data_IF_876486485017
#
_entry.id   IF_876486485017
#
_cell.length_a   1.000
_cell.length_b   1.000
_cell.length_c   1.000
_cell.angle_alpha   90.00
_cell.angle_beta   90.00
_cell.angle_gamma   90.00
#
_symmetry.space_group_name_H-M   'P 1'
#
loop_
_entity.id
_entity.type
_entity.pdbx_description
1 polymer ?
#
# COMPACT_ATOMS: atom_id res chain seq x y z
N UNK A 1 9.39 10.58 -33.30
CA UNK A 1 8.45 9.68 -31.80
C UNK A 1 8.55 10.26 -30.58
N UNK A 2 8.55 11.70 -30.71
CA UNK A 2 8.76 12.98 -29.51
C UNK A 2 7.31 13.43 -29.25
N UNK A 3 6.43 13.54 -28.35
CA UNK A 3 5.11 14.32 -28.19
C UNK A 3 5.92 16.28 -27.78
N UNK A 4 5.56 17.37 -28.33
CA UNK A 4 5.59 18.07 -28.46
C UNK A 4 5.59 18.63 -26.86
N UNK A 5 6.62 19.09 -26.05
CA UNK A 5 6.77 19.67 -25.15
C UNK A 5 7.57 18.57 -23.95
N UNK A 6 7.95 17.33 -24.31
CA UNK A 6 8.78 16.39 -23.65
C UNK A 6 10.36 16.00 -24.12
N UNK A 7 10.40 17.29 -24.52
CA UNK A 7 11.82 17.28 -25.55
C UNK A 7 13.01 17.63 -24.26
N UNK A 8 12.77 16.97 -22.84
CA UNK A 8 13.89 17.07 -21.87
C UNK A 8 15.07 16.71 -21.74
N UNK A 9 16.07 17.84 -21.94
CA UNK A 9 17.77 16.94 -21.64
C UNK A 9 18.27 16.25 -20.72
N UNK A 10 17.45 16.86 -19.51
CA UNK A 10 17.53 16.09 -18.19
C UNK A 10 16.96 15.85 -17.68
N UNK A 11 17.02 15.11 -15.86
CA UNK A 11 15.92 14.43 -15.44
C UNK A 11 15.58 15.85 -14.67
N UNK A 12 16.66 16.74 -14.80
CA UNK A 12 16.40 18.36 -14.03
C UNK A 12 14.87 19.18 -14.38
N UNK A 13 14.87 19.35 -15.65
CA UNK A 13 14.27 19.57 -16.90
C UNK A 13 13.13 18.89 -16.64
N UNK A 14 13.20 17.95 -15.77
CA UNK A 14 11.71 16.95 -15.98
C UNK A 14 11.59 17.46 -14.51
N UNK A 15 11.72 17.84 -13.45
CA UNK A 15 11.71 17.46 -12.05
C UNK A 15 11.27 19.20 -11.94
N UNK A 16 11.17 19.79 -12.73
CA UNK A 16 11.29 22.01 -12.66
C UNK A 16 10.10 21.81 -13.39
N UNK A 17 9.56 20.68 -14.39
CA UNK A 17 8.56 21.36 -15.16
C UNK A 17 7.12 21.05 -14.30
N UNK A 18 7.14 19.68 -13.47
CA UNK A 18 6.25 19.00 -12.80
C UNK A 18 6.32 19.74 -11.89
N UNK A 19 7.28 20.16 -11.01
CA UNK A 19 7.38 20.89 -10.08
C UNK A 19 5.97 22.28 -10.29
N UNK A 20 5.66 22.98 -11.42
CA UNK A 20 4.79 23.58 -11.73
C UNK A 20 3.27 22.79 -11.58
N UNK A 21 3.39 21.78 -11.83
CA UNK A 21 2.13 20.73 -11.64
C UNK A 21 1.80 20.46 -10.19
N UNK A 22 2.48 20.67 -9.42
CA UNK A 22 2.50 20.48 -7.91
C UNK A 22 1.93 21.33 -7.07
N UNK A 23 2.24 22.54 -7.30
CA UNK A 23 0.95 23.82 -6.87
C UNK A 23 -0.34 23.59 -6.29
N UNK A 24 -0.79 24.31 -5.18
CA UNK A 24 -1.82 24.36 -4.58
C UNK A 24 -2.33 22.50 -3.94
N UNK A 25 -1.01 21.72 -4.11
CA UNK A 25 -1.65 20.62 -3.84
C UNK A 25 -0.48 20.38 -2.41
N UNK A 26 -1.35 19.21 -1.58
CA UNK A 26 -0.48 18.74 -0.17
C UNK A 26 0.87 18.10 -0.39
N UNK A 27 1.48 17.51 -1.66
CA UNK A 27 2.71 17.49 -2.57
C UNK A 27 3.20 18.58 -3.04
N UNK A 28 3.09 19.98 -2.81
CA UNK A 28 3.56 20.79 -3.07
C UNK A 28 5.35 20.85 -3.31
N UNK A 29 6.41 21.19 -4.24
CA UNK A 29 6.93 21.44 -3.93
C UNK A 29 7.84 22.59 -4.97
N UNK A 30 6.93 23.09 -5.63
CA UNK A 30 7.24 24.47 -6.46
C UNK A 30 8.08 25.17 -5.88
N UNK A 31 8.30 25.69 -4.60
CA UNK A 31 8.50 26.43 -3.25
C UNK A 31 10.40 26.46 -3.75
N UNK A 32 10.66 24.86 -3.53
CA UNK A 32 11.92 24.85 -3.54
C UNK A 32 12.63 25.20 -5.32
N UNK A 33 12.15 24.67 -6.31
CA UNK A 33 12.60 24.98 -7.80
C UNK A 33 12.90 26.81 -7.78
N UNK A 34 12.01 27.02 -7.30
CA UNK A 34 11.59 28.69 -7.30
C UNK A 34 12.68 29.67 -5.95
N UNK A 35 13.32 28.64 -5.27
CA UNK A 35 13.90 29.14 -4.57
C UNK A 35 15.16 28.79 -5.29
N UNK A 36 15.83 28.24 -5.79
CA UNK A 36 16.78 27.52 -6.23
C UNK A 36 17.05 28.46 -7.78
N UNK A 37 15.96 28.89 -8.38
CA UNK A 37 16.32 29.81 -9.73
C UNK A 37 16.56 31.12 -9.09
N UNK A 38 16.21 31.48 -7.71
CA UNK A 38 16.02 32.80 -7.27
C UNK A 38 17.73 33.05 -6.88
N UNK A 39 17.99 31.66 -6.13
CA UNK A 39 19.82 31.63 -5.44
C UNK A 39 20.65 31.45 -7.43
N UNK A 40 20.48 30.86 -8.25
CA UNK A 40 21.50 30.92 -9.34
C UNK A 40 21.31 29.39 -9.34
N UNK A 41 20.47 28.29 -8.80
CA UNK A 41 20.99 26.98 -8.78
C UNK A 41 19.89 26.52 -9.40
N UNK A 42 20.47 24.82 -9.60
CA UNK A 42 19.12 23.79 -10.22
C UNK A 42 18.61 23.57 -9.42
N UNK A 43 17.18 23.08 -9.54
CA UNK A 43 15.83 22.43 -8.67
C UNK A 43 16.76 21.02 -8.12
N UNK A 44 17.61 20.32 -8.77
CA UNK A 44 18.06 18.99 -8.28
C UNK A 44 19.29 19.29 -7.39
N UNK A 45 19.96 20.50 -7.52
CA UNK A 45 21.03 20.70 -6.73
C UNK A 45 20.54 21.13 -5.17
N UNK A 46 19.66 22.24 -5.07
CA UNK A 46 19.05 22.54 -4.17
C UNK A 46 18.63 20.77 -3.28
N UNK A 47 18.00 20.28 -4.26
CA UNK A 47 17.01 19.04 -3.80
C UNK A 47 18.43 18.09 -2.69
N UNK A 48 19.43 17.93 -4.11
CA UNK A 48 20.84 17.09 -3.45
C UNK A 48 21.49 17.16 -2.18
N UNK A 49 21.29 19.11 -1.85
CA UNK A 49 22.10 19.36 -0.71
C UNK A 49 21.40 19.29 0.32
N UNK A 50 19.65 18.94 0.37
CA UNK A 50 18.81 18.71 1.31
C UNK A 50 19.03 17.20 1.80
N UNK A 51 19.56 16.04 1.16
CA UNK A 51 20.11 14.41 1.08
C UNK A 51 19.13 13.63 1.36
N UNK A 52 19.60 13.02 2.32
CA UNK A 52 18.08 11.75 2.82
C UNK A 52 17.55 12.16 3.70
N UNK A 53 17.77 13.52 4.07
CA UNK A 53 17.05 13.93 5.67
C UNK A 53 15.61 14.81 4.48
N UNK A 54 15.60 15.09 3.21
CA UNK A 54 14.72 15.81 2.71
C UNK A 54 14.06 16.99 3.16
N UNK A 55 12.88 17.16 2.44
CA UNK A 55 11.92 18.69 2.86
C UNK A 55 10.80 17.86 2.78
N UNK A 56 9.71 18.09 3.70
CA UNK A 56 7.86 17.42 3.73
C UNK A 56 7.49 18.76 3.03
N UNK A 57 6.39 17.70 2.16
CA UNK A 57 5.55 18.82 1.59
C UNK A 57 4.30 19.14 2.23
N UNK A 58 3.70 20.04 1.66
CA UNK A 58 4.00 21.39 0.59
C UNK A 58 5.02 22.09 1.31
N UNK A 59 5.77 22.59 0.50
CA UNK A 59 7.21 23.02 0.38
C UNK A 59 6.80 24.59 0.42
N UNK A 60 7.30 25.35 1.31
CA UNK A 60 6.42 27.26 0.90
C UNK A 60 7.55 27.58 1.59
N UNK A 61 7.18 29.68 1.14
CA UNK A 61 7.99 30.50 1.21
C UNK A 61 7.50 31.51 2.54
N UNK A 62 8.26 31.52 3.86
CA UNK A 62 7.81 32.19 4.97
C UNK A 62 8.45 33.42 5.50
N UNK A 63 8.10 34.46 6.13
CA UNK A 63 8.59 35.42 6.52
C UNK A 63 9.96 34.48 7.31
N UNK A 64 10.91 35.38 7.34
CA UNK A 64 11.89 34.69 8.21
C UNK A 64 11.72 35.19 9.51
N UNK A 65 11.25 35.95 9.96
CA UNK A 65 11.00 36.48 11.98
C UNK A 65 9.68 35.75 12.05
N UNK A 66 8.91 35.27 10.96
CA UNK A 66 8.09 34.26 11.06
C UNK A 66 8.21 32.39 11.38
N UNK A 67 9.42 32.35 10.43
CA UNK A 67 9.44 31.04 10.43
C UNK A 67 10.54 30.97 11.40
N UNK A 68 10.99 31.78 12.05
CA UNK A 68 11.73 31.41 13.17
C UNK A 68 11.63 32.07 15.06
N UNK A 69 10.27 32.13 14.63
CA UNK A 69 9.38 32.41 15.96
C UNK A 69 9.46 31.09 16.95
N UNK A 70 9.19 31.66 18.09
CA UNK A 70 9.45 30.49 19.31
C UNK A 70 7.95 30.10 19.80
N UNK A 71 6.83 30.63 19.03
CA UNK A 71 5.59 30.28 18.95
C UNK A 71 5.61 28.68 19.03
N UNK A 72 4.66 28.19 20.36
CA UNK A 72 4.54 26.76 20.24
C UNK A 72 4.01 26.03 19.29
N UNK A 73 3.07 26.53 18.82
CA UNK A 73 2.65 25.77 17.18
C UNK A 73 2.89 25.91 15.78
N UNK A 74 4.43 26.55 16.29
CA UNK A 74 5.55 26.72 15.36
C UNK A 74 6.09 25.83 15.63
N UNK A 75 7.11 25.51 16.81
CA UNK A 75 7.93 24.88 16.92
C UNK A 75 7.48 24.09 18.60
N UNK A 76 6.87 22.97 18.13
CA UNK A 76 6.77 22.02 19.11
C UNK A 76 7.67 20.82 19.09
N UNK A 77 7.55 20.31 20.29
CA UNK A 77 8.62 18.75 20.56
C UNK A 77 8.25 17.91 20.02
N UNK A 78 9.46 17.87 19.13
CA UNK A 78 9.76 16.24 18.13
C UNK A 78 10.05 16.53 16.50
N UNK A 79 10.94 17.62 16.80
CA UNK A 79 10.83 18.11 15.41
C UNK A 79 11.84 17.46 14.42
N UNK A 80 11.39 17.21 13.43
CA UNK A 80 12.56 17.04 12.15
C UNK A 80 12.72 17.81 11.00
N UNK A 81 11.64 18.81 10.84
CA UNK A 81 11.67 19.22 9.47
C UNK A 81 11.91 20.72 9.95
N UNK A 82 13.01 21.50 9.18
CA UNK A 82 13.22 22.88 9.68
C UNK A 82 14.31 22.98 10.01
N UNK A 83 14.32 22.58 11.87
CA UNK A 83 15.74 22.85 12.47
C UNK A 83 16.26 22.44 12.14
N UNK A 84 16.31 20.92 12.01
CA UNK A 84 18.10 20.11 11.98
C UNK A 84 18.89 20.07 10.40
N UNK A 85 17.83 21.12 9.64
CA UNK A 85 17.96 21.67 7.92
C UNK A 85 18.27 22.88 8.02
N UNK A 86 18.52 23.91 9.08
CA UNK A 86 18.74 25.39 8.69
C UNK A 86 20.05 25.26 7.98
N UNK A 87 20.91 24.80 8.16
CA UNK A 87 22.26 25.41 7.70
C UNK A 87 22.49 24.96 6.37
N UNK A 88 21.66 23.83 5.42
CA UNK A 88 21.88 23.96 4.13
C UNK A 88 20.80 24.66 3.85
N UNK A 89 19.98 25.29 4.88
CA UNK A 89 18.97 26.79 4.22
C UNK A 89 19.61 27.70 4.37
N UNK A 90 20.55 27.86 4.91
CA UNK A 90 20.96 29.19 5.39
C UNK A 90 21.66 30.03 4.36
N UNK A 91 21.31 30.92 4.36
CA UNK A 91 21.66 31.94 3.21
C UNK A 91 20.61 31.73 1.75
N UNK A 92 19.70 30.92 1.74
CA UNK A 92 18.92 30.81 0.87
C UNK A 92 17.55 31.60 0.99
N UNK A 93 17.19 32.45 1.03
CA UNK A 93 16.48 33.72 1.04
C UNK A 93 16.33 34.28 -0.09
N UNK A 94 14.91 35.16 0.08
CA UNK A 94 14.58 36.05 -1.65
C UNK A 94 13.98 37.16 -0.76
N UNK A 95 14.07 38.38 -0.76
CA UNK A 95 13.04 39.52 -0.11
C UNK A 95 12.56 39.22 1.09
N UNK A 96 13.41 38.42 2.02
CA UNK A 96 13.05 38.46 3.67
C UNK A 96 12.11 37.21 3.72
N UNK A 97 12.01 36.63 2.76
CA UNK A 97 11.52 35.18 2.89
C UNK A 97 12.55 34.13 2.84
N UNK A 98 12.01 32.76 3.17
CA UNK A 98 12.77 31.87 3.63
C UNK A 98 11.73 30.30 3.11
N UNK A 99 12.61 29.00 2.93
CA UNK A 99 11.72 28.17 2.49
C UNK A 99 11.27 27.36 4.29
N UNK A 100 10.11 27.06 4.31
CA UNK A 100 8.98 26.49 5.06
C UNK A 100 8.40 25.42 4.84
N UNK A 101 8.81 24.32 5.67
CA UNK A 101 7.79 23.18 5.38
C UNK A 101 7.21 23.08 6.62
N UNK A 102 5.98 22.18 6.29
CA UNK A 102 4.78 21.77 7.77
C UNK A 102 5.56 20.98 8.29
N UNK A 103 5.23 21.09 9.89
CA UNK A 103 5.41 19.92 10.37
C UNK A 103 4.24 18.72 10.51
N UNK A 104 3.29 18.70 10.08
CA UNK A 104 2.19 18.19 9.57
C UNK A 104 1.11 18.49 8.33
N UNK A 105 0.79 17.27 7.71
CA UNK A 105 -0.08 17.71 6.74
C UNK A 105 -1.58 18.68 6.91
N UNK A 106 -1.82 18.29 7.93
CA UNK A 106 -2.85 18.73 8.70
C UNK A 106 -2.32 19.27 10.14
N UNK A 107 -2.44 20.69 9.98
CA UNK A 107 -2.19 21.46 11.24
C UNK A 107 -3.45 22.86 11.83
N UNK A 108 -4.94 22.33 12.33
CA UNK A 108 -5.95 22.91 12.58
C UNK A 108 -5.51 24.37 13.81
N UNK A 109 -3.82 24.67 14.25
CA UNK A 109 -4.04 25.07 15.34
C UNK A 109 -2.55 26.25 14.60
N UNK A 110 -2.67 26.49 13.14
CA UNK A 110 -0.89 27.20 12.97
C UNK A 110 -2.11 28.53 12.38
N UNK A 111 -1.23 29.66 12.90
CA UNK A 111 -1.90 30.95 12.51
C UNK A 111 -1.02 31.69 11.48
N UNK A 112 -1.43 32.14 10.70
CA UNK A 112 -0.92 32.78 9.60
C UNK A 112 -0.25 34.43 9.99
N UNK A 113 1.12 34.23 9.12
CA UNK A 113 1.01 36.26 9.69
C UNK A 113 0.33 37.16 8.95
N UNK A 114 -0.04 37.92 9.81
CA UNK A 114 -1.00 39.59 9.66
C UNK A 114 -0.38 39.73 8.08
N UNK A 115 0.89 39.93 7.73
CA UNK A 115 1.24 40.35 6.73
C UNK A 115 0.51 39.22 5.16
N UNK A 116 0.56 38.26 5.48
CA UNK A 116 -0.05 37.06 4.52
C UNK A 116 1.34 36.06 4.23
N UNK A 117 1.40 35.47 2.81
CA UNK A 117 2.17 35.07 2.75
C UNK A 117 2.87 35.65 1.67
N UNK A 118 4.49 35.64 1.66
CA UNK A 118 5.20 36.03 0.39
C UNK A 118 4.98 35.54 -0.99
N UNK A 119 4.89 36.29 -2.06
CA UNK A 119 4.20 35.42 -3.07
C UNK A 119 4.54 34.67 -3.44
N UNK A 120 3.48 33.72 -4.40
CA UNK A 120 3.80 32.45 -5.09
C UNK A 120 3.71 31.25 -3.86
N UNK A 121 3.17 31.49 -2.28
CA UNK A 121 2.62 30.49 -1.49
C UNK A 121 1.34 30.95 -1.48
N UNK A 122 0.56 29.70 -2.47
CA UNK A 122 -0.92 29.24 -1.56
C UNK A 122 -0.91 28.22 -0.37
N UNK A 123 -1.78 28.82 0.65
CA UNK A 123 -1.95 28.12 1.27
C UNK A 123 -3.93 27.75 1.50
N UNK A 124 -3.90 26.42 1.29
CA UNK A 124 -5.21 25.74 0.65
C UNK A 124 -5.99 25.74 2.48
N UNK A 125 -7.01 25.83 2.25
CA UNK A 125 -7.95 25.75 3.68
C UNK A 125 -7.83 24.27 4.10
N UNK A 126 -7.59 23.06 3.22
CA UNK A 126 -7.73 22.11 3.72
C UNK A 126 -6.70 21.37 4.50
N UNK A 127 -5.71 22.23 4.28
CA UNK A 127 -4.04 22.48 5.43
C UNK A 127 -4.48 22.82 6.82
N UNK A 128 -5.52 23.41 7.23
CA UNK A 128 -5.90 23.82 8.39
C UNK A 128 -7.28 22.83 9.15
N UNK A 129 -7.78 21.90 8.28
CA UNK A 129 -9.36 21.17 7.72
C UNK A 129 -9.18 20.06 7.33
N UNK A 130 -9.67 19.20 8.26
CA UNK A 130 -10.00 17.77 7.70
C UNK A 130 -11.20 18.41 7.01
N UNK A 131 -10.87 17.01 5.54
CA UNK A 131 -12.11 17.02 5.14
C UNK A 131 -13.52 16.69 4.60
N UNK A 132 -13.95 17.57 5.75
CA UNK A 132 -15.38 16.76 6.30
C UNK A 132 -16.10 18.37 6.46
N UNK A 133 -17.54 18.44 6.88
CA UNK A 133 -18.48 19.80 6.63
C UNK A 133 -18.02 20.72 7.66
N UNK A 134 -17.42 20.01 8.93
CA UNK A 134 -17.17 20.57 9.91
C UNK A 134 -15.70 21.18 10.31
N UNK A 135 -14.81 20.39 9.09
CA UNK A 135 -13.34 20.63 9.16
C UNK A 135 -12.51 19.76 10.48
N UNK A 136 -13.54 19.43 10.72
CA UNK A 136 -12.97 18.60 12.12
C UNK A 136 -12.88 17.54 11.70
N UNK A 137 -12.17 16.19 12.35
CA UNK A 137 -11.43 14.68 12.41
C UNK A 137 -13.03 14.50 12.36
N UNK A 138 -13.43 13.44 11.93
CA UNK A 138 -15.08 12.44 12.49
C UNK A 138 -14.13 10.95 12.62
N UNK A 139 -14.44 10.46 13.80
CA UNK A 139 -14.17 9.26 14.73
C UNK A 139 -15.24 8.74 14.36
N UNK A 140 -15.29 7.42 13.62
CA UNK A 140 -15.46 6.35 13.52
C UNK A 140 -15.68 5.21 14.29
N UNK A 141 -17.32 4.91 14.56
CA UNK A 141 -17.18 4.06 15.49
C UNK A 141 -17.30 2.24 14.49
N UNK A 142 -16.56 1.43 14.61
CA UNK A 142 -16.35 0.25 13.99
C UNK A 142 -17.04 -0.84 15.02
N UNK A 143 -17.89 -1.35 15.25
CA UNK A 143 -18.51 -1.99 16.41
C UNK A 143 -18.05 -4.09 15.57
N UNK A 144 -17.42 -4.84 16.11
CA UNK A 144 -17.63 -6.55 15.34
C UNK A 144 -18.48 -6.82 15.17
N UNK A 145 -19.72 -6.81 15.62
CA UNK A 145 -20.94 -7.66 15.27
C UNK A 145 -20.95 -6.93 13.73
N UNK A 146 -20.81 -6.03 13.15
CA UNK A 146 -20.98 -5.78 11.81
C UNK A 146 -19.87 -6.64 11.11
N UNK A 147 -19.44 -7.73 11.36
CA UNK A 147 -18.44 -8.45 10.59
C UNK A 147 -18.08 -9.10 11.13
N UNK A 148 -18.40 -9.75 12.34
CA UNK A 148 -18.59 -11.01 12.83
C UNK A 148 -19.68 -12.27 12.20
N UNK A 149 -20.95 -12.02 11.95
CA UNK A 149 -21.74 -12.58 10.94
C UNK A 149 -20.76 -13.11 10.17
N UNK A 150 -20.46 -12.68 9.46
CA UNK A 150 -19.69 -13.63 8.06
C UNK A 150 -18.21 -14.30 8.55
N UNK A 151 -17.65 -13.71 9.62
CA UNK A 151 -15.92 -14.38 9.79
C UNK A 151 -16.58 -15.67 10.59
N UNK A 152 -17.30 -15.78 11.64
CA UNK A 152 -17.66 -16.66 12.41
C UNK A 152 -17.98 -18.15 10.89
N UNK A 153 -18.72 -17.60 10.19
CA UNK A 153 -19.64 -19.02 8.87
C UNK A 153 -17.98 -19.24 8.17
N UNK A 154 -16.75 -18.06 7.50
CA UNK A 154 -16.17 -18.07 6.77
C UNK A 154 -14.75 -18.83 6.94
N UNK A 155 -14.48 -18.35 8.71
CA UNK A 155 -13.26 -19.21 9.29
C UNK A 155 -12.78 -20.47 9.06
N UNK A 156 -11.52 -20.99 9.02
CA UNK A 156 -10.99 -22.25 8.85
C UNK A 156 -11.57 -23.44 9.80
N UNK A 157 -12.84 -24.54 9.19
CA UNK A 157 -13.34 -25.49 10.05
C UNK A 157 -12.28 -26.64 9.74
N UNK A 158 -12.37 -27.60 10.88
CA UNK A 158 -10.99 -29.12 10.59
C UNK A 158 -9.92 -28.83 10.32
N UNK A 159 -9.55 -29.31 9.18
CA UNK A 159 -8.54 -29.56 8.84
C UNK A 159 -7.59 -28.22 7.72
N UNK A 160 -9.16 -27.34 7.65
CA UNK A 160 -8.88 -26.50 6.67
C UNK A 160 -7.41 -25.46 7.53
N UNK A 161 -7.07 -24.24 6.31
CA UNK A 161 -6.11 -23.30 7.14
C UNK A 161 -6.71 -22.16 5.94
N UNK A 162 -6.05 -21.23 6.90
CA UNK A 162 -6.37 -19.52 5.82
C UNK A 162 -5.60 -19.74 4.38
N UNK A 163 -5.63 -19.55 3.66
CA UNK A 163 -4.99 -19.32 2.36
C UNK A 163 -4.74 -17.63 2.09
N UNK A 164 -3.44 -17.01 2.81
CA UNK A 164 -3.51 -15.55 2.51
C UNK A 164 -2.90 -15.66 1.30
N UNK A 165 -3.17 -14.19 0.52
CA UNK A 165 -2.70 -14.14 -0.47
C UNK A 165 -1.68 -12.88 -0.43
N UNK A 166 -0.59 -12.71 -1.88
CA UNK A 166 -0.36 -11.35 -1.70
C UNK A 166 0.92 -11.60 -2.86
N UNK A 167 1.73 -10.28 -2.69
CA UNK A 167 3.10 -9.97 -3.80
C UNK A 167 4.09 -10.67 -3.32
N UNK A 168 4.75 -10.76 -4.50
CA UNK A 168 6.19 -10.73 -3.97
C UNK A 168 7.27 -9.81 -5.02
N UNK A 169 8.18 -9.28 -4.35
CA UNK A 169 9.14 -8.28 -4.68
C UNK A 169 9.30 -8.39 -6.20
N UNK A 170 9.49 -9.52 -6.44
CA UNK A 170 10.04 -9.84 -8.11
C UNK A 170 9.27 -9.71 -9.00
N UNK A 171 7.87 -10.15 -8.70
CA UNK A 171 6.97 -10.07 -9.56
C UNK A 171 5.41 -9.01 -9.74
N UNK A 172 5.59 -8.15 -10.49
CA UNK A 172 4.44 -7.03 -10.58
C UNK A 172 3.50 -7.30 -10.96
N UNK A 173 2.58 -7.18 -10.03
CA UNK A 173 0.89 -7.43 -10.27
C UNK A 173 0.55 -9.00 -10.23
N UNK A 174 0.11 -8.69 -11.95
CA UNK A 174 -0.31 -10.30 -12.92
C UNK A 174 0.94 -10.84 -13.34
N UNK A 175 2.04 -10.69 -12.98
CA UNK A 175 2.56 -11.08 -13.72
C UNK A 175 2.81 -11.07 -15.26
N UNK A 176 1.82 -10.14 -15.80
CA UNK A 176 1.74 -10.36 -17.49
C UNK A 176 2.80 -9.32 -18.10
N UNK A 177 3.96 -8.85 -17.60
CA UNK A 177 5.35 -8.83 -18.30
C UNK A 177 6.21 -9.97 -17.61
N UNK A 178 6.35 -9.50 -16.26
CA UNK A 178 7.79 -10.55 -15.81
C UNK A 178 7.42 -11.51 -15.94
N UNK A 179 6.20 -12.59 -15.66
CA UNK A 179 6.16 -13.89 -15.98
C UNK A 179 6.08 -14.49 -17.52
N UNK A 180 5.93 -13.49 -18.57
CA UNK A 180 5.79 -14.11 -19.86
C UNK A 180 7.13 -13.60 -20.64
N UNK A 181 7.90 -12.47 -20.47
CA UNK A 181 8.76 -12.01 -21.29
C UNK A 181 10.32 -11.73 -20.08
N UNK A 182 10.06 -12.16 -19.18
CA UNK A 182 11.43 -11.84 -18.12
C UNK A 182 11.99 -13.49 -17.74
N UNK A 183 12.87 -13.89 -18.47
CA UNK A 183 12.72 -15.82 -18.71
C UNK A 183 13.55 -16.16 -16.87
N UNK A 184 14.51 -15.14 -16.24
CA UNK A 184 14.92 -14.83 -15.24
C UNK A 184 13.79 -15.39 -14.19
N UNK A 185 12.78 -14.63 -13.89
CA UNK A 185 12.15 -14.65 -13.03
C UNK A 185 10.96 -15.70 -13.43
N UNK A 186 10.51 -16.51 -14.58
CA UNK A 186 10.47 -17.26 -14.82
C UNK A 186 10.49 -19.08 -14.57
N UNK A 187 11.44 -18.80 -14.76
CA UNK A 187 12.83 -19.59 -14.31
C UNK A 187 12.80 -19.96 -12.68
N UNK A 188 12.82 -18.33 -12.13
CA UNK A 188 12.98 -18.82 -10.44
C UNK A 188 11.35 -19.31 -9.62
N UNK A 189 10.53 -18.77 -10.43
CA UNK A 189 9.18 -18.78 -9.83
C UNK A 189 7.97 -19.86 -10.98
N UNK A 190 8.51 -21.04 -11.90
CA UNK A 190 7.81 -21.12 -12.82
C UNK A 190 6.34 -22.08 -12.65
N UNK A 191 6.02 -21.60 -11.35
CA UNK A 191 4.55 -22.44 -10.76
C UNK A 191 4.33 -21.49 -9.57
N UNK A 192 2.84 -21.21 -8.90
CA UNK A 192 2.58 -21.01 -7.64
C UNK A 192 3.24 -21.72 -6.97
N UNK A 193 3.38 -21.13 -5.79
CA UNK A 193 3.64 -21.83 -4.59
C UNK A 193 2.50 -21.61 -3.41
N UNK A 194 3.30 -22.13 -2.41
CA UNK A 194 2.46 -22.20 -1.03
C UNK A 194 3.70 -21.99 0.03
N UNK A 195 3.63 -20.85 0.90
CA UNK A 195 4.26 -20.74 2.10
C UNK A 195 3.33 -21.40 3.04
N UNK A 196 3.86 -22.09 3.93
CA UNK A 196 3.43 -23.31 5.27
C UNK A 196 4.62 -22.97 6.38
N UNK A 197 3.54 -23.44 7.12
CA UNK A 197 4.16 -23.36 8.72
C UNK A 197 5.19 -24.90 8.78
N UNK A 198 6.21 -24.94 9.43
CA UNK A 198 6.96 -26.30 10.04
C UNK A 198 5.64 -27.11 10.28
N UNK A 199 5.36 -26.83 11.43
CA UNK A 199 4.14 -27.83 11.91
C UNK A 199 2.85 -28.13 11.40
N UNK A 200 2.50 -27.26 10.54
CA UNK A 200 1.53 -27.67 9.82
C UNK A 200 1.73 -28.20 8.65
N UNK A 201 2.85 -28.24 8.21
CA UNK A 201 3.47 -29.18 7.05
C UNK A 201 3.89 -30.57 7.59
N UNK A 202 4.64 -30.60 8.74
CA UNK A 202 4.88 -31.98 9.62
C UNK A 202 3.20 -32.76 9.68
N UNK A 203 2.47 -32.20 10.23
CA UNK A 203 1.01 -32.65 10.06
C UNK A 203 0.48 -33.36 8.87
N UNK A 204 0.83 -32.74 7.86
CA UNK A 204 0.37 -33.03 7.11
C UNK A 204 1.35 -33.67 5.95
N UNK A 205 2.72 -34.09 5.68
CA UNK A 205 3.86 -34.42 5.73
C UNK A 205 4.30 -33.88 4.38
N UNK A 206 4.62 -32.70 4.98
CA UNK A 206 4.80 -31.63 3.39
C UNK A 206 6.10 -31.22 4.00
N UNK A 207 6.96 -31.30 2.73
CA UNK A 207 8.42 -30.96 3.14
C UNK A 207 7.97 -29.98 2.02
N UNK A 208 9.53 -28.94 2.02
CA UNK A 208 9.63 -27.73 0.58
C UNK A 208 9.94 -28.51 -0.80
N UNK A 209 9.16 -28.49 -1.47
CA UNK A 209 9.38 -28.32 -3.12
C UNK A 209 8.21 -29.72 -3.44
N UNK A 210 7.62 -30.03 -2.33
CA UNK A 210 6.61 -31.06 -2.64
C UNK A 210 5.29 -30.47 -3.05
N UNK A 211 4.63 -30.88 -4.39
CA UNK A 211 3.65 -30.55 -5.29
C UNK A 211 2.16 -30.72 -4.21
N UNK A 212 1.50 -29.06 -4.32
CA UNK A 212 0.23 -29.27 -3.37
C UNK A 212 -0.84 -29.17 -4.43
N UNK A 213 -2.10 -29.87 -3.48
CA UNK A 213 -3.54 -29.37 -4.08
C UNK A 213 -4.07 -28.54 -2.87
N UNK A 214 -4.37 -27.53 -3.28
CA UNK A 214 -5.14 -26.33 -2.03
C UNK A 214 -6.69 -26.76 -2.35
N UNK A 215 -7.77 -27.08 -2.27
CA UNK A 215 -9.15 -27.04 -2.16
C UNK A 215 -10.08 -26.16 -1.43
N UNK A 216 -11.21 -25.59 -1.41
CA UNK A 216 -12.31 -25.06 -0.83
C UNK A 216 -13.70 -25.93 -1.47
N UNK A 217 -14.28 -26.67 -0.73
CA UNK A 217 -15.37 -26.80 -0.97
C UNK A 217 -16.54 -25.88 -0.78
N UNK A 218 -16.91 -24.82 -0.17
CA UNK A 218 -17.62 -23.78 0.00
C UNK A 218 -17.79 -22.65 -0.14
N UNK A 219 -16.83 -21.88 -1.46
CA UNK A 219 -16.66 -20.62 -1.66
C UNK A 219 -17.75 -19.96 -2.16
N UNK A 220 -18.35 -19.23 -1.31
CA UNK A 220 -19.11 -18.19 -1.38
C UNK A 220 -19.77 -17.22 -2.42
N UNK A 221 -20.62 -17.03 -3.45
CA UNK A 221 -20.61 -16.07 -4.21
C UNK A 221 -22.03 -15.63 -4.19
N UNK A 222 -21.69 -13.84 -3.71
CA UNK A 222 -23.13 -13.53 -3.59
C UNK A 222 -23.31 -12.79 -5.55
N UNK A 223 -24.72 -13.37 -6.01
CA UNK A 223 -25.14 -13.59 -7.16
C UNK A 223 -25.33 -11.89 -7.55
N UNK A 224 -26.32 -11.62 -6.77
CA UNK A 224 -27.51 -10.44 -6.46
C UNK A 224 -26.99 -9.67 -5.75
N UNK A 225 -27.81 -8.42 -5.88
CA UNK A 225 -27.69 -7.32 -5.05
C UNK A 225 -29.28 -6.80 -4.02
N UNK A 226 -29.03 -6.66 -2.43
CA UNK A 226 -30.18 -6.28 -2.00
C UNK A 226 -30.33 -4.99 -2.19
N UNK A 227 -31.31 -4.30 -2.17
CA UNK A 227 -31.51 -2.45 -1.86
C UNK A 227 -31.01 -1.91 -0.57
N UNK A 228 -31.01 -3.24 0.05
CA UNK A 228 -30.83 -2.91 1.63
C UNK A 228 -31.89 -1.73 2.39
N UNK A 229 -33.22 -2.23 2.54
CA UNK A 229 -33.96 -1.41 3.03
C UNK A 229 -34.35 -1.83 4.03
N UNK A 230 -34.29 -2.81 4.84
CA UNK A 230 -34.00 -3.59 6.15
C UNK A 230 -32.93 -3.25 6.74
N UNK A 231 -33.09 -3.64 7.89
CA UNK A 231 -31.86 -3.88 8.89
C UNK A 231 -32.06 -5.31 8.33
N UNK A 232 -30.50 -5.45 8.24
CA UNK A 232 -29.48 -6.59 8.02
C UNK A 232 -29.98 -7.44 7.20
N UNK A 233 -29.92 -6.72 5.91
CA UNK A 233 -30.27 -6.69 4.50
C UNK A 233 -28.77 -7.52 3.79
N UNK A 234 -27.74 -7.11 4.54
CA UNK A 234 -26.43 -7.20 4.23
C UNK A 234 -25.63 -7.96 5.47
N UNK A 235 -26.59 -8.57 6.26
CA UNK A 235 -25.67 -9.80 6.97
C UNK A 235 -25.36 -11.38 6.28
N UNK A 236 -24.69 -11.54 6.44
CA UNK A 236 -23.91 -12.83 5.68
C UNK A 236 -24.92 -14.20 5.78
N UNK A 237 -25.42 -14.06 6.98
CA UNK A 237 -26.25 -15.37 7.32
C UNK A 237 -27.70 -14.89 6.47
N UNK A 238 -28.66 -13.66 6.42
CA UNK A 238 -29.33 -13.26 5.64
C UNK A 238 -29.48 -13.27 4.28
N UNK A 239 -28.42 -12.98 3.61
CA UNK A 239 -27.76 -13.18 2.07
C UNK A 239 -27.86 -14.38 1.82
N UNK A 240 -27.53 -15.38 2.62
CA UNK A 240 -27.90 -16.82 2.68
C UNK A 240 -29.01 -17.64 2.81
N UNK A 241 -29.97 -16.78 3.71
CA UNK A 241 -31.19 -17.59 4.32
C UNK A 241 -32.11 -16.97 2.67
N UNK A 242 -32.22 -15.95 2.79
CA UNK A 242 -32.71 -15.48 1.36
C UNK A 242 -31.95 -16.12 -0.02
N UNK A 243 -31.22 -16.71 -0.12
CA UNK A 243 -30.49 -17.61 -1.42
C UNK A 243 -29.89 -16.21 -2.42
N UNK A 244 -29.59 -15.25 -1.75
CA UNK A 244 -28.23 -14.20 -2.66
C UNK A 244 -27.60 -15.02 -2.53
N UNK A 245 -26.30 -15.71 -1.86
CA UNK A 245 -25.45 -16.35 -1.56
C UNK A 245 -25.57 -17.84 -2.65
N UNK A 246 -24.31 -17.85 -3.40
CA UNK A 246 -24.59 -19.54 -4.31
C UNK A 246 -22.99 -19.98 -3.75
N UNK A 247 -23.30 -21.17 -3.30
CA UNK A 247 -21.83 -21.86 -2.79
C UNK A 247 -20.78 -22.48 -4.01
N UNK A 248 -19.98 -22.61 -4.33
CA UNK A 248 -19.21 -22.95 -5.47
C UNK A 248 -17.90 -23.98 -4.94
N UNK A 249 -17.15 -24.82 -5.21
CA UNK A 249 -15.86 -25.54 -5.45
C UNK A 249 -14.65 -24.66 -5.83
N UNK A 250 -13.36 -24.51 -5.51
CA UNK A 250 -12.49 -24.40 -6.13
C UNK A 250 -11.46 -24.76 -5.66
N UNK A 251 -10.54 -25.11 -6.51
CA UNK A 251 -9.01 -25.52 -6.69
C UNK A 251 -7.83 -25.25 -7.29
N UNK A 252 -6.78 -25.31 -6.77
CA UNK A 252 -5.36 -24.42 -6.94
C UNK A 252 -4.68 -25.79 -7.16
N UNK A 253 -3.16 -25.20 -7.48
CA UNK A 253 -1.75 -26.42 -7.47
C UNK A 253 -0.69 -25.23 -6.75
N UNK A 254 -0.03 -25.82 -6.20
CA UNK A 254 1.37 -25.07 -6.31
C UNK A 254 2.19 -25.79 -5.22
N UNK A 255 3.33 -25.05 -5.37
CA UNK A 255 4.69 -25.90 -4.78
C UNK A 255 5.22 -25.23 -3.05
N UNK A 256 5.57 -26.52 -2.64
CA UNK A 256 5.35 -26.83 -1.26
C UNK A 256 6.60 -25.27 -0.85
N UNK A 257 6.37 -24.37 -0.04
CA UNK A 257 7.39 -23.95 0.78
C UNK A 257 7.54 -23.90 2.43
N UNK A 258 8.03 -24.72 2.99
CA UNK A 258 8.31 -24.53 4.69
C UNK A 258 8.70 -23.76 5.03
N UNK A 259 8.43 -22.85 5.89
CA UNK A 259 9.08 -21.76 6.39
C UNK A 259 8.38 -21.00 8.02
N UNK A 260 8.82 -20.46 8.83
CA UNK A 260 8.43 -19.90 9.69
C UNK A 260 8.08 -18.77 9.85
N UNK A 261 8.09 -17.81 8.85
CA UNK A 261 7.37 -16.84 8.49
C UNK A 261 6.09 -16.44 8.71
N UNK A 262 5.41 -17.47 8.15
CA UNK A 262 3.83 -17.83 8.16
C UNK A 262 3.60 -18.03 9.68
N UNK A 263 2.17 -17.78 10.18
CA UNK A 263 2.12 -18.30 11.78
C UNK A 263 1.45 -19.93 11.31
N UNK A 264 1.45 -20.67 12.12
CA UNK A 264 0.55 -21.78 12.32
C UNK A 264 -0.89 -21.24 12.23
N UNK A 265 -1.78 -22.54 11.51
CA UNK A 265 -2.83 -22.01 10.89
C UNK A 265 -3.16 -21.23 9.66
N UNK A 266 -2.24 -20.97 9.45
CA UNK A 266 -1.76 -20.23 8.06
C UNK A 266 -0.98 -19.92 7.16
N UNK A 267 -1.45 -20.00 5.83
CA UNK A 267 -0.61 -20.05 4.88
C UNK A 267 -0.30 -18.96 4.09
N UNK A 268 0.64 -18.55 3.15
CA UNK A 268 0.48 -17.64 2.01
C UNK A 268 1.06 -17.84 0.37
N UNK A 269 0.45 -17.08 -0.42
CA UNK A 269 0.21 -18.10 -1.79
C UNK A 269 0.78 -16.54 -2.84
N UNK A 270 0.93 -16.86 -3.64
CA UNK A 270 0.92 -15.05 -4.86
C UNK A 270 -0.41 -15.19 -5.46
N UNK A 271 -1.13 -14.07 -5.38
CA UNK A 271 -2.36 -13.63 -5.89
C UNK A 271 -3.08 -13.97 -6.86
N UNK A 272 -2.49 -13.80 -8.04
CA UNK A 272 -3.22 -14.06 -9.56
C UNK A 272 -1.42 -14.42 -10.57
N UNK A 273 -1.44 -15.59 -9.83
CA UNK A 273 -0.87 -16.54 -11.00
C UNK A 273 -1.27 -17.24 -11.72
N UNK A 274 -0.73 -16.48 -13.51
CA UNK A 274 -2.00 -17.07 -14.21
C UNK A 274 -2.70 -17.82 -14.78
N UNK A 275 -1.99 -19.25 -14.20
CA UNK A 275 -1.95 -20.62 -14.57
C UNK A 275 -3.34 -20.91 -13.30
N UNK A 276 -2.63 -20.55 -12.01
CA UNK A 276 -3.42 -20.76 -10.58
C UNK A 276 -3.66 -19.59 -9.66
N UNK A 277 -4.48 -18.81 -10.01
CA UNK A 277 -4.72 -18.14 -9.70
C UNK A 277 -5.11 -18.12 -7.98
N UNK A 278 -4.55 -18.09 -6.48
CA UNK A 278 -4.76 -17.98 -5.39
C UNK A 278 -6.02 -17.55 -5.26
N UNK A 279 -6.75 -16.30 -6.08
CA UNK A 279 -8.41 -15.43 -5.37
C UNK A 279 -9.93 -16.52 -5.92
N UNK A 280 -9.02 -17.99 -6.56
CA UNK A 280 -10.13 -18.56 -6.61
C UNK A 280 -10.72 -19.21 -4.92
N UNK A 281 -10.01 -19.35 -4.54
CA UNK A 281 -10.27 -19.99 -2.99
C UNK A 281 -10.65 -18.80 -2.01
N UNK A 282 -10.67 -17.10 -2.44
CA UNK A 282 -11.22 -16.37 -1.83
C UNK A 282 -12.75 -15.85 -1.86
N UNK A 283 -13.56 -15.74 -1.16
CA UNK A 283 -14.84 -15.61 -0.66
C UNK A 283 -15.47 -14.49 -1.82
N UNK A 284 -16.15 -14.44 -2.75
CA UNK A 284 -17.07 -13.57 -3.65
C UNK A 284 -17.80 -12.81 -2.94
N UNK A 285 -17.70 -12.14 -2.14
CA UNK A 285 -18.96 -11.44 -1.03
C UNK A 285 -18.11 -10.19 -0.59
N UNK A 286 -18.62 -9.13 -1.01
CA UNK A 286 -18.01 -7.90 -0.95
C UNK A 286 -18.27 -7.89 0.68
N UNK A 287 -17.76 -7.02 1.69
CA UNK A 287 -17.49 -6.10 2.63
C UNK A 287 -18.82 -5.28 2.51
N UNK A 288 -20.17 -5.03 3.21
CA UNK A 288 -21.09 -3.91 3.03
C UNK A 288 -20.89 -2.78 3.06
N UNK A 289 -19.98 -2.28 3.70
CA UNK A 289 -19.60 -0.72 3.86
C UNK A 289 -19.35 0.13 2.56
N UNK A 290 -18.09 -0.68 2.05
CA UNK A 290 -17.14 -0.66 0.75
C UNK A 290 -17.35 -1.14 -0.39
N UNK A 291 -18.00 -1.90 -0.40
CA UNK A 291 -18.15 -3.55 -1.41
C UNK A 291 -17.02 -3.59 -1.66
N UNK A 292 -16.18 -3.77 -0.78
CA UNK A 292 -14.66 -4.47 -1.02
C UNK A 292 -14.34 -5.82 -1.00
N UNK A 293 -13.95 -6.64 -1.95
CA UNK A 293 -13.54 -7.91 -1.87
C UNK A 293 -12.57 -8.33 -0.55
N UNK A 294 -12.78 -9.30 -0.24
CA UNK A 294 -12.29 -9.76 1.43
C UNK A 294 -10.74 -10.65 0.76
N UNK A 295 -10.24 -10.41 -0.22
CA UNK A 295 -9.17 -11.05 -0.84
C UNK A 295 -7.94 -11.70 0.13
N UNK A 296 -8.08 -11.45 1.45
CA UNK A 296 -6.96 -11.98 2.42
C UNK A 296 -7.92 -12.71 3.02
N UNK A 297 -8.83 -13.41 3.47
CA UNK A 297 -9.88 -14.77 3.68
C UNK A 297 -9.46 -16.05 2.28
N UNK A 298 -8.62 -16.19 1.98
CA UNK A 298 -8.59 -17.20 1.18
C UNK A 298 -8.95 -18.46 2.38
N UNK A 299 -9.50 -19.68 2.01
CA UNK A 299 -9.76 -20.74 2.85
C UNK A 299 -9.43 -22.12 1.67
N UNK A 300 -8.64 -23.35 2.61
CA UNK A 300 -8.91 -24.36 2.08
C UNK A 300 -8.09 -25.39 2.64
N UNK A 301 -8.22 -26.50 2.23
CA UNK A 301 -7.74 -27.99 2.84
C UNK A 301 -6.51 -28.02 1.94
N UNK A 302 -5.13 -28.28 2.31
CA UNK A 302 -3.82 -28.64 2.02
C UNK A 302 -3.69 -29.87 1.63
N UNK A 303 -3.42 -30.36 1.00
CA UNK A 303 -2.89 -32.23 0.57
C UNK A 303 -1.49 -32.10 -0.30
N UNK A 304 -0.65 -33.03 0.30
CA UNK A 304 0.32 -33.36 -0.95
C UNK A 304 0.11 -34.46 -2.08
N UNK A 305 0.11 -34.04 -3.63
CA UNK A 305 -0.04 -34.67 -4.84
C UNK A 305 1.19 -35.48 -4.88
N UNK A 306 2.00 -35.20 -4.70
CA UNK A 306 3.53 -35.89 -5.25
C UNK A 306 4.75 -34.79 -4.62
N UNK A 307 6.05 -35.36 -5.18
CA UNK A 307 7.21 -34.41 -4.93
C UNK A 307 6.76 -33.77 -6.60
N UNK A 308 7.35 -32.03 -6.84
CA UNK A 308 7.36 -31.32 -7.59
C UNK A 308 8.32 -31.27 -8.78
N UNK A 309 8.28 -31.03 -9.63
CA UNK A 309 9.27 -31.51 -10.54
C UNK A 309 10.73 -30.69 -10.33
N UNK A 310 10.69 -29.60 -9.28
CA UNK A 310 11.39 -28.67 -9.01
C UNK A 310 12.12 -29.19 -7.60
N UNK A 311 11.60 -30.16 -7.17
CA UNK A 311 12.25 -30.46 -5.50
C UNK A 311 13.82 -30.49 -5.17
N UNK A 312 13.92 -31.72 -6.76
CA UNK A 312 15.63 -32.06 -6.79
C UNK A 312 15.92 -31.21 -7.87
N UNK A 313 16.38 -30.28 -7.95
CA UNK A 313 16.74 -28.94 -9.05
C UNK A 313 16.88 -27.70 -8.81
N UNK A 314 18.06 -26.93 -8.75
CA UNK A 314 18.81 -25.82 -8.13
C UNK A 314 18.84 -24.88 -9.28
N UNK A 315 17.73 -25.31 -10.43
CA UNK A 315 17.54 -24.41 -11.39
C UNK A 315 16.36 -23.33 -11.56
N UNK A 316 15.57 -23.74 -10.45
CA UNK A 316 14.22 -23.22 -10.16
C UNK A 316 13.92 -22.68 -8.93
N UNK A 317 13.19 -23.31 -8.22
CA UNK A 317 12.42 -22.85 -6.66
C UNK A 317 13.97 -22.98 -6.49
N UNK A 318 14.24 -21.47 -5.46
CA UNK A 318 14.95 -22.14 -3.96
C UNK A 318 13.81 -21.94 -3.03
N UNK A 319 14.13 -23.20 -2.50
CA UNK A 319 13.34 -23.60 -1.32
C UNK A 319 14.36 -22.67 0.29
N UNK A 320 15.26 -21.98 -0.15
CA UNK A 320 16.18 -21.25 1.41
C UNK A 320 14.97 -20.44 1.87
N UNK A 321 15.23 -19.71 2.81
CA UNK A 321 14.45 -18.80 3.70
C UNK A 321 14.53 -17.37 2.97
N UNK A 322 13.46 -16.32 3.11
CA UNK A 322 13.28 -15.15 2.12
C UNK A 322 13.40 -14.22 3.19
N UNK A 323 12.91 -14.23 4.42
CA UNK A 323 13.31 -13.18 5.26
C UNK A 323 14.67 -13.09 5.49
N UNK A 324 15.27 -11.67 6.13
CA UNK A 324 16.43 -11.30 6.49
C UNK A 324 16.69 -11.48 7.71
N UNK A 325 17.67 -11.93 8.21
CA UNK A 325 18.03 -12.90 8.98
C UNK A 325 19.22 -12.32 9.62
#
# INVERSE_FOLDING_TARGET
>A
MGFPGFDWKDSNQVFEETARFSRKSRVAYDSIVWMAKKNGMKGHELLGKLGTTGIQAPVRIMDKAYANSKDPRINRPGRKFAGDQQEVLKGLEWRGGVLFATVRQHDTEMKMPDTGHPERTIFNKLELKYKSQTGKLNLLKSPWNQFSDFWEWWKPKGEELWVTNGRINEIWQSGFDDMFRRPYITQRFPENWLEIHPEDAKARGIESGDQLVITCDRVPIQKDYNQAVFSGDFMFSNLMKQGHIKLTKASITGVAIVTPIVRKGTTWTYFQNPHQPANALVPMVPDWVTNRYRFKLGVGKVKKIGESPYKRTYRAFSFARRDIV
#
